data_IF_657653233391
#
_entry.id   IF_657653233391
#
_cell.length_a   1.000
_cell.length_b   1.000
_cell.length_c   1.000
_cell.angle_alpha   90.00
_cell.angle_beta   90.00
_cell.angle_gamma   90.00
#
_symmetry.space_group_name_H-M   'P 1'
#
loop_
_entity.id
_entity.type
_entity.pdbx_description
1 polymer ?
#
# COMPACT_ATOMS: atom_id res chain seq x y z
N UNK A 1 -22.22 1.94 -19.78
CA UNK A 1 -21.95 0.33 -20.25
C UNK A 1 -21.69 -0.40 -19.59
N UNK A 2 -22.54 -1.63 -19.74
CA UNK A 2 -23.29 -2.09 -18.49
C UNK A 2 -21.95 -3.45 -18.75
N UNK A 3 -21.08 -3.54 -17.71
CA UNK A 3 -19.81 -4.64 -18.04
C UNK A 3 -20.28 -5.85 -18.38
N UNK A 4 -19.37 -6.09 -19.25
CA UNK A 4 -19.09 -7.77 -19.45
C UNK A 4 -18.53 -8.62 -18.87
N UNK A 5 -19.41 -9.06 -17.87
CA UNK A 5 -18.45 -10.28 -16.75
C UNK A 5 -18.06 -11.13 -17.58
N UNK A 6 -18.71 -11.65 -18.56
CA UNK A 6 -17.73 -13.43 -18.52
C UNK A 6 -16.92 -13.05 -19.72
N UNK A 7 -16.70 -12.05 -20.57
CA UNK A 7 -15.90 -11.46 -20.98
C UNK A 7 -14.47 -11.33 -20.27
N UNK A 8 -14.20 -10.51 -18.75
CA UNK A 8 -13.94 -10.48 -17.86
C UNK A 8 -13.04 -11.87 -17.26
N UNK A 9 -14.16 -12.61 -16.58
CA UNK A 9 -13.88 -13.81 -16.41
C UNK A 9 -13.00 -14.90 -17.32
N UNK A 10 -13.26 -14.68 -18.73
CA UNK A 10 -12.37 -15.28 -19.47
C UNK A 10 -11.08 -15.31 -19.27
N UNK A 11 -10.41 -13.53 -18.98
CA UNK A 11 -9.23 -13.11 -18.87
C UNK A 11 -8.50 -14.14 -17.52
N UNK A 12 -9.62 -14.65 -16.44
CA UNK A 12 -8.66 -15.46 -15.44
C UNK A 12 -8.44 -16.61 -15.60
N UNK A 13 -8.13 -17.44 -16.44
CA UNK A 13 -7.48 -18.94 -16.58
C UNK A 13 -8.31 -19.40 -15.54
N UNK A 14 -7.40 -19.40 -14.22
CA UNK A 14 -8.09 -20.52 -13.14
C UNK A 14 -9.32 -20.20 -13.00
N UNK A 15 -10.02 -19.15 -12.79
CA UNK A 15 -11.69 -19.65 -13.12
C UNK A 15 -12.46 -20.49 -13.26
N UNK A 16 -11.82 -21.14 -14.64
CA UNK A 16 -12.30 -22.60 -15.43
C UNK A 16 -11.97 -23.66 -14.65
N UNK A 17 -11.43 -23.91 -13.66
CA UNK A 17 -10.44 -25.03 -12.84
C UNK A 17 -11.97 -26.01 -12.01
N UNK A 18 -11.89 -26.71 -12.27
CA UNK A 18 -12.61 -27.88 -12.14
C UNK A 18 -12.01 -28.17 -10.59
N UNK A 19 -12.40 -28.09 -8.95
CA UNK A 19 -12.08 -28.55 -8.45
C UNK A 19 -11.76 -30.00 -7.79
N UNK A 20 -11.30 -30.93 -6.69
CA UNK A 20 -11.12 -32.50 -6.62
C UNK A 20 -12.47 -32.85 -6.59
N UNK A 21 -13.38 -32.27 -5.89
CA UNK A 21 -14.57 -32.72 -5.60
C UNK A 21 -15.87 -32.85 -6.52
N UNK A 22 -15.27 -32.05 -7.90
CA UNK A 22 -16.08 -32.25 -9.19
C UNK A 22 -16.89 -30.96 -9.29
N UNK A 23 -16.86 -30.13 -8.44
CA UNK A 23 -17.30 -28.87 -8.69
C UNK A 23 -16.43 -27.84 -9.07
N UNK A 24 -17.22 -26.89 -9.83
CA UNK A 24 -16.41 -25.85 -10.62
C UNK A 24 -15.86 -24.72 -9.36
N UNK A 25 -15.18 -24.32 -9.87
CA UNK A 25 -14.17 -23.09 -8.44
C UNK A 25 -15.00 -21.61 -8.56
N UNK A 26 -15.25 -21.82 -7.15
CA UNK A 26 -16.04 -20.29 -6.48
C UNK A 26 -14.93 -19.71 -5.44
N UNK A 27 -14.39 -18.59 -6.08
CA UNK A 27 -13.21 -18.13 -4.95
C UNK A 27 -14.18 -16.75 -4.75
N UNK A 28 -14.31 -17.25 -3.38
CA UNK A 28 -14.91 -15.50 -2.32
C UNK A 28 -13.40 -15.33 -1.68
N UNK A 29 -12.25 -15.40 -1.42
CA UNK A 29 -10.86 -15.26 -0.79
C UNK A 29 -10.07 -13.64 -1.52
N UNK A 30 -10.68 -13.08 -2.62
CA UNK A 30 -10.10 -12.28 -3.20
C UNK A 30 -8.87 -10.84 -2.15
N UNK A 31 -10.38 -10.90 -0.92
CA UNK A 31 -9.60 -9.96 0.32
C UNK A 31 -8.10 -10.08 0.75
N UNK A 32 -7.98 -11.88 0.76
CA UNK A 32 -6.48 -12.46 0.91
C UNK A 32 -6.19 -12.03 -0.39
N UNK A 33 -5.95 -12.76 -1.14
CA UNK A 33 -4.91 -12.24 -2.71
C UNK A 33 -6.10 -12.79 -4.20
N UNK A 34 -5.96 -11.76 -4.87
CA UNK A 34 -7.02 -12.00 -6.12
C UNK A 34 -6.06 -12.79 -7.01
N UNK A 35 -7.03 -12.85 -7.97
CA UNK A 35 -6.83 -14.24 -9.25
C UNK A 35 -6.00 -13.43 -10.13
N UNK A 36 -5.48 -14.10 -11.35
CA UNK A 36 -4.39 -12.52 -11.71
C UNK A 36 -5.13 -13.17 -13.95
N UNK A 37 -5.32 -11.99 -14.67
CA UNK A 37 -5.81 -11.84 -15.15
C UNK A 37 -4.26 -12.67 -16.56
N UNK A 38 -4.87 -13.22 -17.63
CA UNK A 38 -3.97 -13.95 -18.50
C UNK A 38 -3.16 -12.38 -19.19
N UNK A 39 -2.87 -11.14 -19.24
CA UNK A 39 -2.16 -10.44 -19.79
C UNK A 39 -0.94 -10.06 -18.42
N UNK A 40 -1.45 -10.18 -17.09
CA UNK A 40 -0.42 -10.30 -15.70
C UNK A 40 0.67 -11.61 -16.05
N UNK A 41 0.33 -12.43 -16.74
CA UNK A 41 0.76 -14.00 -16.51
C UNK A 41 1.69 -13.94 -17.88
N UNK A 42 1.02 -13.43 -18.89
CA UNK A 42 1.96 -13.35 -20.13
C UNK A 42 3.09 -11.85 -20.19
N UNK A 43 2.82 -10.82 -19.30
CA UNK A 43 3.99 -9.95 -19.15
C UNK A 43 4.94 -10.73 -18.10
N UNK A 44 5.05 -11.26 -17.33
CA UNK A 44 5.64 -11.58 -16.46
C UNK A 44 6.85 -12.99 -17.57
N UNK A 45 5.93 -14.00 -17.85
CA UNK A 45 6.62 -15.13 -18.95
C UNK A 45 7.29 -14.19 -19.53
N UNK A 46 6.78 -13.56 -20.95
CA UNK A 46 7.99 -12.83 -21.69
C UNK A 46 8.61 -11.96 -21.42
N UNK A 47 9.04 -11.41 -20.31
CA UNK A 47 9.79 -10.57 -19.45
C UNK A 47 10.93 -11.59 -19.07
N UNK A 48 10.85 -12.83 -18.58
CA UNK A 48 11.99 -14.13 -18.32
C UNK A 48 11.96 -14.90 -19.72
N UNK A 49 11.62 -14.53 -21.29
CA UNK A 49 11.13 -15.38 -21.78
C UNK A 49 12.73 -14.44 -23.22
N UNK A 50 12.43 -13.51 -23.00
CA UNK A 50 12.96 -12.34 -24.04
C UNK A 50 14.34 -11.38 -23.33
N UNK A 51 13.80 -10.76 -22.59
CA UNK A 51 14.81 -9.60 -21.82
C UNK A 51 14.88 -9.70 -20.03
N UNK A 52 15.05 -10.86 -19.72
CA UNK A 52 15.78 -10.76 -18.49
C UNK A 52 17.13 -10.24 -17.28
N UNK A 53 17.49 -9.27 -17.19
CA UNK A 53 18.73 -9.28 -16.79
C UNK A 53 18.71 -7.98 -15.78
N UNK A 54 19.90 -7.73 -14.92
CA UNK A 54 19.99 -7.25 -13.87
C UNK A 54 19.61 -5.81 -14.07
N UNK A 55 18.34 -4.93 -14.33
CA UNK A 55 18.25 -3.47 -14.20
C UNK A 55 19.73 -2.50 -13.32
N UNK A 56 19.58 -1.40 -14.73
CA UNK A 56 20.52 -0.36 -13.84
C UNK A 56 22.07 -0.56 -13.43
N UNK A 57 22.35 -1.83 -14.41
CA UNK A 57 23.85 -2.58 -14.06
C UNK A 57 25.08 -2.04 -15.23
N UNK A 58 24.25 -2.40 -15.81
CA UNK A 58 24.99 -2.84 -17.25
C UNK A 58 25.00 -2.15 -18.87
N UNK A 59 25.87 -1.78 -19.75
CA UNK A 59 25.57 -1.35 -20.82
C UNK A 59 25.58 -2.42 -22.35
N UNK A 60 24.39 -3.10 -21.79
CA UNK A 60 24.29 -4.15 -22.47
C UNK A 60 22.78 -4.14 -22.95
N UNK A 61 22.18 -4.63 -24.24
CA UNK A 61 21.06 -4.52 -24.68
C UNK A 61 19.90 -4.89 -23.71
N UNK A 62 19.91 -6.37 -23.35
CA UNK A 62 19.28 -6.99 -22.14
C UNK A 62 18.93 -5.99 -20.64
N UNK A 63 20.73 -5.00 -20.50
CA UNK A 63 19.74 -4.67 -19.35
C UNK A 63 19.26 -3.35 -19.48
N UNK A 64 19.51 -2.76 -20.81
CA UNK A 64 18.35 -1.46 -21.14
C UNK A 64 17.57 -1.91 -21.35
N UNK A 65 17.01 -2.95 -21.76
CA UNK A 65 15.51 -3.29 -21.93
C UNK A 65 14.49 -3.57 -21.05
N UNK A 66 15.44 -4.24 -19.78
CA UNK A 66 14.87 -4.66 -18.35
C UNK A 66 15.06 -3.38 -17.11
N UNK A 67 15.98 -2.48 -17.73
CA UNK A 67 15.79 -1.06 -17.13
C UNK A 67 14.63 -0.21 -17.68
N UNK A 68 14.68 -0.11 -19.00
CA UNK A 68 13.46 0.65 -19.49
C UNK A 68 11.99 0.08 -19.15
N UNK A 69 11.37 -1.03 -19.01
CA UNK A 69 10.82 -1.90 -18.78
C UNK A 69 10.01 -1.80 -17.09
N UNK A 70 11.25 -1.25 -16.75
CA UNK A 70 10.61 -1.21 -14.75
C UNK A 70 10.44 -0.05 -14.44
N UNK A 71 11.51 1.47 -15.35
CA UNK A 71 11.17 2.61 -15.60
C UNK A 71 9.19 2.77 -15.83
N UNK A 72 9.09 2.30 -17.09
CA UNK A 72 7.84 2.28 -18.08
C UNK A 72 6.92 1.66 -16.84
N UNK A 73 7.26 0.73 -16.39
CA UNK A 73 6.19 0.33 -15.12
C UNK A 73 6.01 1.64 -14.33
N UNK A 74 7.42 1.67 -13.83
CA UNK A 74 7.16 3.12 -12.89
C UNK A 74 6.45 4.22 -12.52
N UNK A 75 6.61 4.80 -13.88
CA UNK A 75 5.71 5.54 -14.78
C UNK A 75 4.21 5.12 -14.96
N UNK A 76 3.92 4.25 -14.90
CA UNK A 76 2.34 3.83 -15.27
C UNK A 76 1.87 3.57 -14.10
N UNK A 77 2.86 2.90 -12.71
CA UNK A 77 1.86 2.77 -11.62
C UNK A 77 1.35 4.43 -10.81
N UNK A 78 2.73 4.99 -11.21
CA UNK A 78 2.28 6.57 -10.42
C UNK A 78 1.63 7.28 -11.23
N UNK A 79 1.33 7.17 -12.79
CA UNK A 79 0.32 7.71 -13.13
C UNK A 79 -1.16 7.02 -13.23
N UNK A 80 -1.28 6.05 -12.87
CA UNK A 80 -2.49 5.48 -12.49
C UNK A 80 -3.09 6.40 -11.03
N UNK A 81 -1.84 6.22 -9.84
CA UNK A 81 -1.93 6.98 -8.73
C UNK A 81 -2.01 8.44 -8.76
N UNK A 82 -2.07 8.68 -10.35
CA UNK A 82 -1.99 10.44 -10.12
C UNK A 82 -1.37 11.73 -9.42
N UNK A 83 0.08 10.50 -9.50
CA UNK A 83 1.35 10.88 -9.05
C UNK A 83 2.72 10.49 -9.75
N UNK A 84 3.56 11.78 -9.67
CA UNK A 84 5.16 11.50 -10.38
C UNK A 84 5.91 9.91 -10.26
N UNK A 85 6.97 9.91 -10.97
CA UNK A 85 7.28 8.67 -10.84
C UNK A 85 8.79 8.57 -9.74
N UNK A 86 8.93 10.04 -9.22
CA UNK A 86 9.45 10.33 -7.87
C UNK A 86 9.18 10.09 -6.75
N UNK A 87 8.20 9.99 -6.46
CA UNK A 87 6.93 9.95 -5.66
C UNK A 87 6.75 8.33 -5.60
N UNK A 88 6.81 7.60 -6.22
CA UNK A 88 6.92 5.90 -5.94
C UNK A 88 8.64 5.04 -5.60
N UNK A 89 8.06 4.43 -4.68
CA UNK A 89 8.97 3.63 -4.01
C UNK A 89 8.78 2.44 -4.09
N UNK A 90 9.28 1.48 -4.72
CA UNK A 90 8.95 -0.15 -4.85
C UNK A 90 9.04 -0.68 -3.82
N UNK A 91 8.51 -1.67 -3.13
CA UNK A 91 8.49 -2.51 -2.25
C UNK A 91 7.64 -4.08 -2.50
N UNK A 92 8.42 -5.04 -1.55
CA UNK A 92 7.69 -6.65 -2.05
C UNK A 92 5.93 -6.47 -1.34
N UNK A 93 5.50 -5.12 -1.47
CA UNK A 93 3.73 -5.16 -0.44
C UNK A 93 3.69 -4.17 0.60
N UNK A 94 2.68 -3.78 0.49
CA UNK A 94 1.94 -2.81 1.63
C UNK A 94 2.90 -2.89 3.01
N UNK A 95 2.98 -4.68 3.37
CA UNK A 95 3.91 -4.86 5.10
C UNK A 95 5.08 -3.63 4.89
N UNK A 96 5.86 -4.30 3.62
CA UNK A 96 7.22 -3.30 3.50
C UNK A 96 6.95 -2.05 3.20
N UNK A 97 6.03 -1.68 2.77
CA UNK A 97 5.91 0.30 2.39
C UNK A 97 5.68 0.68 3.74
N UNK A 98 4.65 0.17 4.73
CA UNK A 98 4.44 0.57 5.84
C UNK A 98 5.92 0.56 7.05
N UNK A 99 6.33 -0.67 6.70
CA UNK A 99 8.22 -0.47 7.41
C UNK A 99 9.23 0.06 7.17
N UNK A 100 9.18 0.66 5.65
CA UNK A 100 9.57 1.33 5.09
C UNK A 100 9.69 3.25 5.84
N UNK A 101 7.60 3.79 6.21
CA UNK A 101 7.80 4.55 7.10
C UNK A 101 8.22 4.24 8.40
N UNK A 102 7.97 3.45 9.31
CA UNK A 102 8.25 3.24 10.18
C UNK A 102 9.77 3.10 10.75
N UNK A 103 10.49 2.40 9.96
CA UNK A 103 12.17 2.45 9.81
C UNK A 103 12.97 3.85 8.95
N UNK A 104 12.06 4.12 8.08
CA UNK A 104 12.81 5.09 7.29
C UNK A 104 12.35 6.98 7.71
N UNK A 105 10.70 7.00 8.26
CA UNK A 105 10.88 8.25 8.36
C UNK A 105 10.38 8.28 10.20
N UNK A 106 10.00 7.02 10.74
CA UNK A 106 9.08 7.70 12.02
C UNK A 106 10.32 7.72 13.37
N UNK A 107 11.89 6.79 12.91
CA UNK A 107 13.00 6.43 13.32
C UNK A 107 13.46 8.02 13.56
N UNK A 108 13.25 8.40 12.58
CA UNK A 108 14.52 10.24 12.12
C UNK A 108 13.54 10.89 12.67
N UNK A 109 12.38 11.23 13.08
CA UNK A 109 11.37 12.09 13.09
C UNK A 109 10.69 12.03 14.16
N UNK A 110 10.71 11.29 14.45
CA UNK A 110 9.50 10.84 16.49
C UNK A 110 10.62 10.51 17.53
N UNK A 111 10.32 11.40 18.22
CA UNK A 111 11.43 11.01 19.70
C UNK A 111 10.36 10.55 21.00
N UNK A 112 11.07 10.33 22.02
CA UNK A 112 10.36 9.82 22.82
C UNK A 112 9.02 10.91 23.52
N UNK A 113 7.91 9.98 23.57
CA UNK A 113 6.82 10.65 24.25
C UNK A 113 6.01 11.12 23.18
N UNK A 114 6.74 11.13 21.72
CA UNK A 114 5.58 11.68 20.70
C UNK A 114 4.43 10.38 19.95
N UNK A 115 3.58 10.90 19.71
CA UNK A 115 2.46 10.38 19.67
C UNK A 115 1.92 9.84 18.20
N UNK A 116 1.89 8.66 18.01
CA UNK A 116 1.36 7.44 17.05
C UNK A 116 -0.28 7.81 17.07
N UNK A 117 -1.12 8.07 16.15
CA UNK A 117 -2.43 8.07 16.36
C UNK A 117 -2.67 6.53 15.42
N UNK A 118 -3.45 5.28 15.84
CA UNK A 118 -3.41 4.17 14.78
C UNK A 118 -4.93 3.66 14.85
N UNK A 119 -5.29 2.48 14.45
CA UNK A 119 -7.07 2.59 14.81
C UNK A 119 -7.31 0.73 14.86
N UNK A 120 -8.19 0.66 15.71
CA UNK A 120 -8.46 -0.98 16.01
C UNK A 120 -9.31 -1.60 15.03
N UNK A 121 -9.44 -1.21 13.59
CA UNK A 121 -9.56 -1.67 12.45
C UNK A 121 -8.54 -2.18 11.38
N UNK A 122 -6.80 -1.83 12.39
CA UNK A 122 -5.73 -2.15 11.57
C UNK A 122 -5.49 -3.31 11.32
N UNK A 123 -5.02 -3.56 9.85
CA UNK A 123 -4.32 -5.12 9.66
C UNK A 123 -3.15 -5.32 10.73
N UNK A 124 -2.62 -6.23 11.20
CA UNK A 124 -1.17 -6.41 11.73
C UNK A 124 0.13 -5.82 10.79
N UNK A 125 -0.35 -5.65 9.92
CA UNK A 125 1.09 -4.92 9.30
C UNK A 125 1.28 -3.59 9.54
N UNK A 126 -0.04 -2.97 9.91
CA UNK A 126 -0.05 -1.22 10.03
C UNK A 126 -0.62 -0.99 11.79
N UNK A 127 0.17 -2.14 12.71
CA UNK A 127 0.02 -2.27 14.12
C UNK A 127 1.84 -2.20 14.59
N UNK A 128 1.99 -3.40 14.05
CA UNK A 128 2.92 -4.65 14.81
C UNK A 128 4.72 -3.20 14.43
N UNK A 129 4.80 -2.58 13.67
CA UNK A 129 5.93 -1.93 13.47
C UNK A 129 5.72 -0.59 14.22
N UNK A 130 4.83 -0.21 14.42
CA UNK A 130 4.32 1.08 15.42
C UNK A 130 4.82 0.69 16.64
N UNK A 131 4.22 -0.67 17.23
CA UNK A 131 4.72 -1.13 18.66
C UNK A 131 5.55 -1.70 18.88
N UNK A 132 6.64 -1.78 17.59
CA UNK A 132 7.98 -1.87 17.81
C UNK A 132 9.01 -0.79 18.04
N UNK A 133 8.65 0.45 17.27
CA UNK A 133 8.73 1.64 17.47
C UNK A 133 8.52 2.17 18.58
N UNK A 134 7.86 2.32 19.60
CA UNK A 134 6.83 2.13 20.33
C UNK A 134 8.27 1.83 21.73
N UNK A 135 8.49 0.12 21.47
CA UNK A 135 9.54 -0.15 22.31
C UNK A 135 10.73 -0.23 22.03
N UNK A 136 11.39 0.69 20.99
CA UNK A 136 12.24 1.19 20.97
C UNK A 136 13.08 2.43 20.87
N UNK A 137 11.58 3.49 20.69
CA UNK A 137 12.20 4.76 20.64
C UNK A 137 11.09 5.35 21.75
N UNK A 138 10.45 4.88 22.52
CA UNK A 138 9.39 5.48 23.78
C UNK A 138 8.51 5.87 23.18
N UNK A 139 7.99 5.96 21.89
CA UNK A 139 7.04 6.93 21.18
C UNK A 139 5.57 6.43 21.96
N UNK A 140 4.54 7.21 22.22
CA UNK A 140 2.94 6.53 22.53
C UNK A 140 2.22 6.26 21.25
N UNK A 141 1.76 4.75 21.35
CA UNK A 141 0.70 4.77 20.16
C UNK A 141 -0.46 4.09 20.82
N UNK A 142 -1.23 5.78 20.00
CA UNK A 142 -2.97 5.65 20.65
C UNK A 142 -4.10 4.79 19.53
N UNK A 143 -4.65 4.00 20.42
CA UNK A 143 -5.97 3.19 19.58
C UNK A 143 -6.92 3.78 19.13
N UNK A 144 -7.47 4.24 18.35
CA UNK A 144 -9.06 4.42 18.07
C UNK A 144 -9.84 3.66 17.97
N UNK A 145 -11.18 3.53 18.65
CA UNK A 145 -11.81 2.62 18.70
C UNK A 145 -12.90 2.36 17.60
N UNK A 146 -13.73 0.88 17.32
CA UNK A 146 -14.85 1.26 16.58
C UNK A 146 -16.05 1.38 16.91
N UNK A 147 -16.92 2.48 16.62
CA UNK A 147 -18.16 2.27 16.92
C UNK A 147 -19.18 1.42 17.45
N UNK A 148 -19.10 0.63 18.20
CA UNK A 148 -19.85 -0.93 18.48
C UNK A 148 -21.49 -1.07 17.57
N UNK A 149 -22.18 0.41 17.73
CA UNK A 149 -22.93 0.04 16.66
C UNK A 149 -23.37 0.59 14.92
N UNK A 150 -22.77 1.57 14.80
CA UNK A 150 -22.29 1.71 13.35
C UNK A 150 -20.97 0.79 12.28
N UNK A 151 -20.35 0.07 13.55
CA UNK A 151 -19.02 -0.85 13.14
C UNK A 151 -18.21 0.34 12.14
N UNK A 152 -18.01 1.43 12.60
CA UNK A 152 -17.20 2.33 11.65
C UNK A 152 -16.50 3.12 12.60
N UNK A 153 -15.04 3.81 12.31
CA UNK A 153 -14.35 4.36 13.23
C UNK A 153 -14.92 5.15 14.41
N UNK A 154 -14.34 5.31 15.07
CA UNK A 154 -14.98 6.27 16.12
C UNK A 154 -14.77 8.06 15.92
N UNK A 155 -15.08 9.00 15.38
CA UNK A 155 -14.69 9.95 14.91
C UNK A 155 -14.56 11.13 16.23
N UNK A 156 -15.31 10.88 16.90
CA UNK A 156 -15.15 11.38 18.00
C UNK A 156 -13.84 11.06 19.09
N UNK A 157 -13.83 9.57 19.26
CA UNK A 157 -12.07 9.49 19.86
C UNK A 157 -11.23 9.76 19.17
N UNK A 158 -11.34 9.79 17.76
CA UNK A 158 -10.21 9.86 16.55
C UNK A 158 -9.79 11.52 16.91
N UNK A 159 -10.91 12.21 17.42
CA UNK A 159 -10.34 14.21 17.39
C UNK A 159 -9.82 14.18 18.88
N UNK A 160 -10.25 13.45 19.85
CA UNK A 160 -9.33 13.38 21.22
C UNK A 160 -7.64 12.80 21.11
N UNK A 161 -8.27 11.54 19.75
CA UNK A 161 -6.51 11.06 20.05
C UNK A 161 -5.69 11.80 19.22
N UNK A 162 -5.71 12.75 18.23
CA UNK A 162 -4.89 13.70 17.89
C UNK A 162 -4.09 15.09 18.80
N UNK A 163 -5.10 14.93 19.85
CA UNK A 163 -3.69 15.63 20.68
C UNK A 163 -2.29 15.91 20.84
N UNK A 164 -1.47 16.55 20.08
CA UNK A 164 -0.09 16.21 19.70
C UNK A 164 0.51 14.62 19.01
N UNK A 165 -0.69 14.38 18.23
CA UNK A 165 -0.26 13.80 17.51
C UNK A 165 1.10 14.09 16.02
N UNK A 166 2.34 12.91 15.80
CA UNK A 166 2.85 13.53 14.98
C UNK A 166 2.74 12.88 13.54
N UNK A 167 2.10 11.52 13.87
CA UNK A 167 1.48 10.47 12.36
C UNK A 167 0.45 9.66 12.76
N UNK A 168 -0.15 9.90 11.71
CA UNK A 168 -1.60 9.10 12.13
C UNK A 168 -1.48 7.69 10.98
N UNK A 169 -1.76 6.74 11.27
CA UNK A 169 -2.00 5.26 10.18
C UNK A 169 -3.26 5.11 10.10
N UNK A 170 -3.48 4.62 9.19
CA UNK A 170 -4.74 4.48 8.90
C UNK A 170 -4.93 3.40 7.96
N UNK A 171 -5.84 2.22 8.27
CA UNK A 171 -6.51 1.48 6.63
C UNK A 171 -7.27 2.23 5.85
N UNK A 172 -7.36 2.23 4.91
CA UNK A 172 -8.49 2.73 3.68
C UNK A 172 -9.68 2.15 3.66
N UNK A 173 -9.58 0.88 3.85
CA UNK A 173 -11.04 0.33 3.85
C UNK A 173 -10.32 -1.33 4.71
N UNK A 174 -11.23 -1.33 5.66
CA UNK A 174 -11.20 -2.60 6.89
C UNK A 174 -11.15 -3.88 5.66
N UNK A 175 -10.28 -4.91 5.94
CA UNK A 175 -9.87 -6.09 5.35
C UNK A 175 -11.26 -6.79 5.73
N UNK A 176 -11.73 -7.04 6.87
CA UNK A 176 -12.52 -7.71 7.77
C UNK A 176 -13.80 -6.57 7.36
N UNK A 177 -13.87 -5.84 8.04
CA UNK A 177 -15.48 -5.24 8.16
C UNK A 177 -15.98 -4.63 6.55
N UNK A 178 -15.05 -4.74 5.96
CA UNK A 178 -15.17 -3.66 4.22
C UNK A 178 -15.31 -2.50 4.16
N UNK A 179 -15.45 -1.37 5.47
CA UNK A 179 -15.89 -0.21 5.67
C UNK A 179 -14.42 0.61 5.68
N UNK A 180 -15.02 1.44 4.45
CA UNK A 180 -14.24 2.55 3.80
C UNK A 180 -13.99 4.10 4.73
N UNK A 181 -13.24 3.74 5.52
CA UNK A 181 -12.78 5.22 6.54
C UNK A 181 -13.07 6.35 5.77
N UNK A 182 -13.43 7.46 6.62
CA UNK A 182 -14.08 9.02 5.69
C UNK A 182 -11.93 9.62 5.65
N UNK A 183 -11.34 9.13 4.93
CA UNK A 183 -10.18 9.36 4.74
C UNK A 183 -9.81 10.53 4.46
N UNK A 184 -10.40 11.72 3.63
CA UNK A 184 -10.07 13.15 3.49
C UNK A 184 -10.67 13.69 5.19
N UNK A 185 -11.53 13.32 5.80
CA UNK A 185 -11.88 14.05 6.99
C UNK A 185 -10.39 13.65 7.77
N UNK A 186 -10.44 12.30 8.25
CA UNK A 186 -8.48 12.11 8.55
C UNK A 186 -7.61 13.11 8.36
N UNK A 187 -7.87 12.84 7.19
CA UNK A 187 -6.25 13.77 6.09
C UNK A 187 -6.29 15.54 6.83
N UNK A 188 -7.17 15.63 6.39
CA UNK A 188 -7.72 17.36 7.10
C UNK A 188 -7.33 17.89 8.42
N UNK A 189 -8.17 16.60 9.84
CA UNK A 189 -8.22 16.24 10.73
C UNK A 189 -6.69 16.50 11.46
N UNK A 190 -5.60 15.52 10.98
CA UNK A 190 -4.47 15.40 11.24
C UNK A 190 -3.34 16.63 10.67
N UNK A 191 -4.12 17.21 10.11
CA UNK A 191 -2.99 17.95 9.13
C UNK A 191 -3.34 19.44 10.06
N UNK A 192 -4.17 19.26 10.31
CA UNK A 192 -4.54 20.47 11.32
C UNK A 192 -3.88 20.42 12.76
N UNK A 193 -3.11 19.55 13.15
CA UNK A 193 -2.46 19.55 14.91
C UNK A 193 -1.13 19.36 14.02
N UNK A 194 -0.74 19.33 13.27
CA UNK A 194 0.67 19.08 12.48
C UNK A 194 0.82 17.54 12.12
N UNK A 195 -0.02 16.53 12.31
CA UNK A 195 1.10 15.16 11.84
C UNK A 195 0.33 14.89 10.65
N UNK A 196 1.36 14.03 10.29
CA UNK A 196 1.56 13.47 9.13
C UNK A 196 0.56 11.82 9.13
N UNK A 197 0.22 11.49 8.03
CA UNK A 197 -0.87 10.28 7.36
C UNK A 197 -0.31 9.73 6.32
N UNK A 198 -0.05 8.34 6.89
CA UNK A 198 -0.11 6.96 6.42
C UNK A 198 -1.78 6.18 6.36
N UNK A 199 -1.66 6.14 4.79
CA UNK A 199 -3.20 4.76 4.76
C UNK A 199 -2.45 4.12 3.97
N UNK A 200 -2.91 2.71 4.60
CA UNK A 200 -2.88 1.24 4.09
C UNK A 200 -4.17 1.52 3.18
N UNK A 201 -3.97 1.02 1.87
CA UNK A 201 -4.13 1.02 1.12
C UNK A 201 -4.89 -0.50 -0.10
N UNK A 202 -4.34 -1.08 0.93
CA UNK A 202 -3.54 -2.40 0.42
C UNK A 202 -5.48 -3.12 0.00
N UNK A 203 -6.90 -2.43 0.91
CA UNK A 203 -7.76 -3.40 0.64
C UNK A 203 -8.86 -2.41 -0.12
N UNK A 204 -8.26 -0.98 0.09
CA UNK A 204 -8.61 0.40 -0.71
C UNK A 204 -8.38 0.76 -2.31
N UNK A 205 -7.33 0.45 -2.76
CA UNK A 205 -6.29 0.75 -4.12
C UNK A 205 -7.50 -0.29 -4.88
N UNK A 206 -7.72 -2.04 -4.90
CA UNK A 206 -8.29 -2.85 -5.90
C UNK A 206 -9.83 -2.46 -5.76
N UNK A 207 -10.44 -1.27 -5.25
CA UNK A 207 -11.79 -1.53 -4.84
C UNK A 207 -11.80 0.26 -5.20
N UNK A 208 -11.33 1.23 -4.99
CA UNK A 208 -11.40 2.80 -4.85
C UNK A 208 -10.06 3.64 -5.44
N UNK A 209 -10.45 4.34 -6.65
CA UNK A 209 -9.54 5.16 -6.98
C UNK A 209 -8.65 5.99 -6.72
N UNK A 210 -7.26 5.75 -6.16
CA UNK A 210 -6.83 6.67 -5.24
C UNK A 210 -5.69 7.62 -6.12
N UNK A 211 -5.83 8.97 -6.16
CA UNK A 211 -5.40 10.10 -6.45
C UNK A 211 -4.53 11.12 -5.42
N UNK A 212 -2.88 9.96 -5.25
CA UNK A 212 -2.52 10.39 -3.95
C UNK A 212 -2.00 11.85 -4.22
N UNK A 213 -1.62 12.76 -5.29
CA UNK A 213 -1.53 13.89 -5.19
C UNK A 213 -2.05 14.70 -4.84
N UNK A 214 -3.54 14.93 -4.75
CA UNK A 214 -4.94 15.30 -4.77
C UNK A 214 -5.30 14.71 -3.25
N UNK A 215 -5.13 13.53 -2.66
CA UNK A 215 -5.60 13.15 -1.57
C UNK A 215 -5.20 13.76 -0.47
N UNK A 216 -3.97 14.29 -0.55
CA UNK A 216 -3.59 15.25 1.22
C UNK A 216 -2.80 14.12 1.22
N UNK A 217 -2.58 13.02 1.71
CA UNK A 217 -2.03 12.13 1.78
C UNK A 217 -0.79 12.42 1.74
N UNK A 218 0.04 11.69 3.32
CA UNK A 218 1.82 11.81 2.58
C UNK A 218 2.22 10.61 2.46
N UNK A 219 1.94 9.51 2.99
CA UNK A 219 2.28 8.14 2.40
C UNK A 219 0.79 7.38 1.40
N UNK A 220 1.02 6.31 1.32
CA UNK A 220 0.32 5.51 0.74
C UNK A 220 0.61 3.78 0.86
N UNK A 221 0.47 3.31 1.24
CA UNK A 221 1.24 1.63 0.86
C UNK A 221 -0.07 0.89 0.24
N UNK A 222 0.54 0.27 -1.34
CA UNK A 222 0.02 -0.92 -1.71
C UNK A 222 0.42 -2.39 -2.20
N UNK A 223 -0.76 -3.02 -2.14
CA UNK A 223 0.26 -4.53 -2.89
C UNK A 223 -0.56 -5.08 -3.87
N UNK A 224 0.30 -5.60 -4.86
CA UNK A 224 0.11 -5.48 -5.91
C UNK A 224 -0.78 -7.14 -6.38
N UNK A 225 -0.70 -8.07 -5.34
CA UNK A 225 -1.84 -8.58 -5.56
C UNK A 225 -2.81 -9.23 -5.00
N UNK A 226 -3.12 -8.16 -4.43
CA UNK A 226 -4.85 -7.91 -3.96
C UNK A 226 -5.62 -6.85 -5.32
N UNK A 227 -4.88 -6.46 -6.03
CA UNK A 227 -4.77 -5.91 -7.39
C UNK A 227 -4.86 -6.39 -8.60
N UNK A 228 -4.77 -8.25 -9.04
CA UNK A 228 -5.12 -8.51 -9.85
C UNK A 228 -3.14 -8.83 -10.15
N UNK A 229 -2.56 -8.57 -9.85
CA UNK A 229 -1.00 -8.22 -10.00
C UNK A 229 -0.32 -9.36 -9.19
N UNK A 230 1.17 -9.54 -10.10
CA UNK A 230 1.81 -10.32 -9.02
C UNK A 230 1.91 -10.36 -7.54
N UNK A 231 2.60 -11.55 -6.73
CA UNK A 231 3.18 -11.74 -5.92
C UNK A 231 4.64 -10.86 -5.35
N UNK A 232 5.12 -10.34 -4.47
CA UNK A 232 6.14 -10.54 -3.69
C UNK A 232 6.56 -8.47 -4.79
N UNK A 233 5.25 -7.97 -4.91
CA UNK A 233 5.25 -6.59 -5.15
C UNK A 233 4.34 -5.47 -4.93
N UNK A 234 5.00 -4.44 -4.63
CA UNK A 234 3.82 -3.14 -4.13
C UNK A 234 4.39 -2.26 -4.33
N UNK A 235 4.47 -0.74 -3.67
CA UNK A 235 4.63 0.40 -3.36
C UNK A 235 4.44 1.46 -2.02
N UNK A 236 5.05 2.04 -2.00
CA UNK A 236 4.72 3.23 -1.20
C UNK A 236 4.90 4.61 -2.15
N UNK A 237 3.72 4.85 -1.86
CA UNK A 237 3.60 6.46 -2.37
C UNK A 237 3.91 7.64 -1.40
N UNK A 238 4.86 8.21 -1.82
CA UNK A 238 4.72 9.59 -0.86
C UNK A 238 5.63 10.49 -1.40
N UNK A 239 4.65 12.24 -0.49
CA UNK A 239 5.43 13.70 -1.25
C UNK A 239 7.02 13.09 -1.19
N UNK A 240 7.38 14.35 -1.98
CA UNK A 240 8.72 14.61 -1.97
C UNK A 240 9.35 15.75 -0.90
N UNK A 241 8.60 16.30 -0.45
CA UNK A 241 9.24 16.68 0.98
C UNK A 241 8.84 15.72 2.08
N UNK A 242 8.14 15.02 2.15
CA UNK A 242 8.33 13.78 3.51
C UNK A 242 9.43 12.80 3.18
N UNK A 243 9.36 12.65 1.92
CA UNK A 243 10.71 11.88 1.39
C UNK A 243 12.06 12.24 2.07
N UNK A 244 12.05 13.57 1.26
CA UNK A 244 13.44 14.15 2.19
C UNK A 244 13.64 14.33 3.55
N UNK A 245 12.76 13.94 4.32
CA UNK A 245 13.04 13.80 5.72
C UNK A 245 13.24 12.49 6.20
N UNK A 246 13.42 11.22 5.12
CA UNK A 246 13.96 9.78 5.44
C UNK A 246 15.03 8.98 5.57
N UNK A 247 15.15 8.69 6.37
CA UNK A 247 16.64 7.87 6.36
C UNK A 247 16.47 6.54 5.46
N UNK A 248 17.72 5.73 5.30
CA UNK A 248 17.69 4.79 5.20
C UNK A 248 17.18 3.10 5.80
N UNK A 249 16.32 2.76 5.13
CA UNK A 249 15.54 1.88 5.45
C UNK A 249 16.39 0.27 5.90
N UNK A 250 17.06 0.38 4.34
CA UNK A 250 17.51 -0.69 3.51
C UNK A 250 19.32 -0.36 2.98
N UNK A 251 20.34 -0.73 3.64
CA UNK A 251 21.12 -0.50 3.01
C UNK A 251 22.10 -1.90 1.94
N UNK A 252 22.45 -1.59 1.06
CA UNK A 252 23.40 -2.20 0.05
C UNK A 252 23.06 -2.07 -1.46
N UNK A 253 23.76 -2.75 -1.95
CA UNK A 253 23.43 -2.85 -3.74
C UNK A 253 23.54 -1.83 -4.63
N UNK A 254 24.06 -1.26 -5.34
CA UNK A 254 24.55 -0.22 -6.51
C UNK A 254 24.84 1.50 -5.74
N UNK A 255 25.84 1.50 -6.03
CA UNK A 255 26.52 3.06 -5.78
C UNK A 255 25.44 4.12 -6.69
#
# INVERSE_FOLDING_TARGET
>A
MALDIEAIRADFPILKRVLPNGKQLVYFDNAATSQKPKCVIDAMSHFYEEYNSNAHRANHTLADEATAALESARARISSYFGTGPANLIYTSGATEAINLVAYGWGRYNLERDDVIVITEMEHHADIVPWQELSKTHGVEVRFVPIDTKTFTLDMEAFEVALDGAKLVCVVHTSNVLGVRNPIERIIEMSHAVGAKVLIDAAQGAPHERIFFDSSGADFVAISSHKMAGPTGIGCLLVKTDVMAEMGPFMTGGSM
#
